data_IF_266620662692
#
_entry.id   IF_266620662692
#
_cell.length_a   1.000
_cell.length_b   1.000
_cell.length_c   1.000
_cell.angle_alpha   90.00
_cell.angle_beta   90.00
_cell.angle_gamma   90.00
#
_symmetry.space_group_name_H-M   'P 1'
#
loop_
_entity.id
_entity.type
_entity.pdbx_description
1 polymer ?
#
# COMPACT_ATOMS: atom_id res chain seq x y z
N UNK A 1 -8.92 -50.15 -37.18
CA UNK A 1 -8.44 -50.45 -38.22
C UNK A 1 -6.59 -49.96 -37.85
N UNK A 2 -5.79 -50.74 -36.99
CA UNK A 2 -4.73 -51.50 -37.38
C UNK A 2 -3.47 -50.63 -37.88
N UNK A 3 -2.43 -50.46 -36.47
CA UNK A 3 -1.69 -51.40 -36.15
C UNK A 3 -0.15 -50.66 -36.96
N UNK A 4 0.67 -50.29 -36.21
CA UNK A 4 1.83 -51.29 -35.40
C UNK A 4 2.63 -50.95 -34.56
N UNK A 5 3.22 -51.34 -33.12
CA UNK A 5 3.81 -51.10 -32.69
C UNK A 5 5.59 -51.85 -33.42
N UNK A 6 6.84 -51.20 -33.68
CA UNK A 6 8.43 -51.57 -33.61
C UNK A 6 9.26 -51.09 -32.31
N UNK A 7 9.24 -52.45 -31.36
CA UNK A 7 10.18 -52.01 -30.05
C UNK A 7 11.49 -52.48 -30.63
N UNK A 8 12.32 -52.03 -30.89
CA UNK A 8 13.68 -52.27 -31.07
C UNK A 8 14.97 -52.03 -29.76
N UNK A 9 14.85 -53.27 -29.02
CA UNK A 9 16.47 -53.51 -28.22
C UNK A 9 17.36 -53.31 -28.48
N UNK A 10 18.46 -53.54 -27.78
CA UNK A 10 19.65 -54.19 -27.08
C UNK A 10 21.03 -52.88 -27.27
N UNK A 11 22.57 -52.84 -26.89
CA UNK A 11 23.13 -53.39 -25.74
C UNK A 11 24.20 -52.73 -25.56
N UNK A 12 24.72 -52.86 -24.32
CA UNK A 12 25.52 -52.38 -24.10
C UNK A 12 27.22 -53.42 -24.42
N UNK A 13 28.49 -52.48 -24.31
CA UNK A 13 29.79 -53.10 -24.51
C UNK A 13 30.22 -52.33 -23.15
N UNK A 14 30.43 -53.44 -22.18
CA UNK A 14 32.10 -54.03 -22.09
C UNK A 14 33.21 -53.66 -21.30
N UNK A 15 33.41 -54.04 -20.04
CA UNK A 15 35.07 -53.77 -19.58
C UNK A 15 35.50 -53.89 -20.22
N UNK A 16 36.94 -52.87 -19.83
CA UNK A 16 38.62 -53.64 -19.49
C UNK A 16 39.36 -52.34 -19.87
N UNK A 17 40.31 -52.12 -18.71
CA UNK A 17 41.17 -52.45 -18.86
C UNK A 17 41.85 -51.76 -16.98
N UNK A 18 42.35 -52.69 -16.15
CA UNK A 18 42.94 -52.99 -15.07
C UNK A 18 44.41 -52.41 -15.63
N UNK A 19 45.60 -51.80 -14.82
CA UNK A 19 46.56 -51.54 -13.90
C UNK A 19 47.07 -50.52 -13.87
N UNK A 20 47.41 -49.84 -13.03
CA UNK A 20 48.43 -50.48 -11.41
C UNK A 20 49.09 -49.00 -11.74
N UNK A 21 49.75 -48.23 -10.77
CA UNK A 21 50.91 -48.90 -9.65
C UNK A 21 50.47 -47.73 -8.12
N UNK A 22 50.77 -48.18 -7.22
CA UNK A 22 50.87 -47.78 -5.73
C UNK A 22 51.93 -46.57 -5.71
N UNK A 23 51.79 -46.12 -4.35
CA UNK A 23 52.51 -44.98 -3.82
C UNK A 23 51.91 -44.33 -3.13
N UNK A 24 52.55 -44.21 -1.31
CA UNK A 24 52.74 -43.20 -0.48
C UNK A 24 51.44 -42.00 0.07
N UNK A 25 50.81 -43.04 1.39
CA UNK A 25 50.96 -42.39 2.76
C UNK A 25 49.93 -41.03 3.00
N UNK A 26 49.13 -41.56 3.61
CA UNK A 26 49.19 -40.49 5.08
C UNK A 26 48.54 -39.52 4.62
N UNK A 27 47.49 -38.78 4.82
CA UNK A 27 47.07 -37.39 5.43
C UNK A 27 45.35 -37.98 5.60
N UNK A 28 45.08 -37.20 6.69
CA UNK A 28 43.42 -37.76 7.15
C UNK A 28 43.22 -36.12 6.69
N UNK A 29 41.50 -36.28 5.57
CA UNK A 29 41.06 -35.06 5.67
C UNK A 29 40.26 -34.62 7.23
N UNK A 30 40.69 -33.23 7.69
CA UNK A 30 39.96 -32.99 8.15
C UNK A 30 38.64 -32.68 8.14
N UNK A 31 37.60 -32.97 8.92
CA UNK A 31 36.21 -32.34 8.76
C UNK A 31 36.36 -31.06 8.78
N UNK A 32 35.73 -30.71 7.45
CA UNK A 32 35.50 -29.55 7.46
C UNK A 32 33.89 -28.75 8.08
N UNK A 33 34.19 -28.63 8.97
CA UNK A 33 32.91 -28.01 10.24
C UNK A 33 31.99 -26.98 8.87
N UNK A 34 30.86 -27.51 8.72
CA UNK A 34 29.84 -26.87 7.83
C UNK A 34 29.39 -25.70 8.83
N UNK A 35 30.61 -24.28 8.43
CA UNK A 35 29.94 -23.30 9.15
C UNK A 35 28.25 -22.85 8.92
N UNK A 36 27.58 -23.57 9.91
CA UNK A 36 26.38 -23.10 10.39
C UNK A 36 26.11 -21.54 9.94
N UNK A 37 25.79 -20.91 8.71
CA UNK A 37 25.55 -19.66 8.93
C UNK A 37 24.73 -19.05 9.71
N UNK A 38 26.12 -18.05 10.31
CA UNK A 38 24.47 -17.45 11.05
C UNK A 38 23.88 -16.50 10.91
N UNK A 39 22.54 -16.71 10.89
CA UNK A 39 21.84 -15.11 10.06
C UNK A 39 21.96 -14.15 10.83
N UNK A 40 23.17 -13.03 10.43
CA UNK A 40 23.23 -12.06 11.54
C UNK A 40 21.82 -11.40 11.48
N UNK A 41 21.33 -10.94 12.70
CA UNK A 41 20.17 -10.52 12.94
C UNK A 41 20.21 -8.99 11.26
N UNK A 42 18.75 -9.19 11.06
CA UNK A 42 18.42 -8.19 10.24
C UNK A 42 18.51 -6.47 10.60
N UNK A 43 19.11 -5.80 9.80
CA UNK A 43 19.46 -4.27 10.52
C UNK A 43 18.05 -3.96 10.34
N UNK A 44 17.50 -2.91 10.90
CA UNK A 44 16.45 -2.20 10.87
C UNK A 44 16.13 -1.59 9.56
N UNK A 45 16.94 -0.91 9.09
CA UNK A 45 16.78 -0.71 7.77
C UNK A 45 16.69 -1.77 6.59
N UNK A 46 17.46 -2.50 6.98
CA UNK A 46 17.08 -4.07 5.78
C UNK A 46 15.86 -4.06 6.16
N UNK A 47 15.13 -4.07 7.22
CA UNK A 47 13.45 -4.75 7.36
C UNK A 47 12.35 -4.02 7.12
N UNK A 48 12.98 -2.61 6.99
CA UNK A 48 12.08 -1.48 6.24
C UNK A 48 12.32 -1.23 4.61
N UNK A 49 12.85 -2.16 4.08
CA UNK A 49 13.56 -1.84 2.61
C UNK A 49 12.44 -3.57 2.06
N UNK A 50 12.60 -4.16 3.11
CA UNK A 50 11.89 -5.35 2.71
C UNK A 50 10.21 -5.16 2.94
N UNK A 51 9.70 -4.87 3.91
CA UNK A 51 8.08 -4.29 4.29
C UNK A 51 8.11 -3.49 2.90
N UNK A 52 8.70 -1.95 2.52
CA UNK A 52 8.70 -1.05 1.36
C UNK A 52 8.59 -1.83 -0.15
N UNK A 53 9.42 -3.04 -0.36
CA UNK A 53 9.65 -3.29 -1.25
C UNK A 53 8.72 -4.72 -1.59
N UNK A 54 7.76 -5.45 -0.58
CA UNK A 54 6.77 -6.23 -0.41
C UNK A 54 5.17 -5.15 -0.76
N UNK A 55 4.97 -3.76 -0.14
CA UNK A 55 4.03 -3.38 -0.22
C UNK A 55 3.94 -2.72 -1.63
N UNK A 56 5.10 -2.32 -2.11
CA UNK A 56 4.99 -2.02 -3.23
C UNK A 56 4.52 -3.15 -4.50
N UNK A 57 5.16 -4.58 -4.66
CA UNK A 57 4.88 -5.49 -5.48
C UNK A 57 3.43 -5.30 -5.34
N UNK A 58 2.38 -5.88 -3.60
CA UNK A 58 1.07 -5.96 -3.89
C UNK A 58 0.50 -4.76 -4.06
N UNK A 59 0.96 -3.55 -4.51
CA UNK A 59 0.07 -2.03 -4.76
C UNK A 59 -0.01 -2.31 -5.95
N UNK A 60 1.42 -3.25 -7.14
CA UNK A 60 1.03 -3.00 -8.22
C UNK A 60 0.31 -4.18 -8.53
N UNK A 61 0.21 -5.26 -8.24
CA UNK A 61 -1.00 -6.66 -8.14
C UNK A 61 -2.61 -5.97 -7.86
N UNK A 62 -2.71 -5.11 -6.73
CA UNK A 62 -3.77 -4.64 -6.90
C UNK A 62 -4.31 -3.73 -8.14
N UNK A 63 -3.10 -2.90 -8.92
CA UNK A 63 -3.51 -1.66 -9.45
C UNK A 63 -3.60 -2.48 -10.87
N UNK A 64 -3.24 -3.78 -11.23
CA UNK A 64 -3.22 -4.70 -12.52
C UNK A 64 -5.01 -5.17 -12.27
N UNK A 65 -5.83 -5.91 -11.18
CA UNK A 65 -6.79 -6.17 -10.38
C UNK A 65 -7.85 -5.02 -11.23
N UNK A 66 -7.53 -3.90 -10.36
CA UNK A 66 -8.34 -2.48 -10.51
C UNK A 66 -8.54 -2.14 -11.79
N UNK A 67 -7.39 -2.00 -13.06
CA UNK A 67 -7.34 -1.77 -14.43
C UNK A 67 -8.06 -2.87 -14.95
N UNK A 68 -8.66 -4.11 -13.94
CA UNK A 68 -9.14 -5.12 -15.11
C UNK A 68 -7.65 -5.41 -16.29
N UNK A 69 -6.25 -5.49 -16.34
CA UNK A 69 -5.65 -5.87 -17.38
C UNK A 69 -5.87 -7.69 -17.15
N UNK A 70 -6.30 -7.52 -18.30
CA UNK A 70 -6.51 -8.85 -18.95
C UNK A 70 -4.42 -9.04 -19.24
N UNK A 71 -3.80 -10.51 -19.03
CA UNK A 71 -2.92 -10.77 -19.68
C UNK A 71 -2.88 -10.19 -21.26
N UNK A 72 -1.86 -9.09 -21.22
CA UNK A 72 -1.61 -8.57 -22.82
C UNK A 72 -1.56 -7.12 -23.83
N UNK A 73 -2.47 -6.24 -22.78
CA UNK A 73 -1.83 -4.83 -23.13
C UNK A 73 -0.46 -4.29 -22.92
N UNK A 74 0.29 -4.75 -23.61
CA UNK A 74 1.49 -4.09 -23.75
C UNK A 74 1.33 -2.84 -23.78
N UNK A 75 2.51 -1.86 -23.52
CA UNK A 75 2.73 -0.98 -23.72
C UNK A 75 3.41 -0.62 -24.86
N UNK A 76 2.97 -0.23 -25.90
CA UNK A 76 3.19 -0.08 -27.58
C UNK A 76 3.99 1.39 -27.42
N UNK A 77 5.07 1.63 -28.71
CA UNK A 77 5.40 2.58 -28.54
C UNK A 77 5.07 3.73 -29.07
N UNK A 78 3.79 3.90 -29.38
CA UNK A 78 3.04 5.06 -29.09
C UNK A 78 2.13 5.61 -27.52
N UNK A 79 2.36 4.59 -27.14
CA UNK A 79 1.76 4.75 -25.77
C UNK A 79 3.17 5.81 -25.21
N UNK A 80 4.60 5.88 -25.53
CA UNK A 80 5.47 6.37 -25.37
C UNK A 80 5.30 8.02 -24.99
N UNK A 81 4.62 8.50 -26.37
CA UNK A 81 4.03 9.83 -26.41
C UNK A 81 3.19 10.19 -25.20
N UNK A 82 1.97 9.69 -24.78
CA UNK A 82 0.95 9.39 -23.37
C UNK A 82 2.19 9.72 -22.04
N UNK A 83 3.17 8.65 -22.42
CA UNK A 83 4.10 8.24 -20.99
C UNK A 83 5.02 10.08 -20.95
N UNK A 84 5.55 10.40 -22.21
CA UNK A 84 6.01 11.80 -21.97
C UNK A 84 5.23 12.84 -22.10
N UNK A 85 4.03 12.91 -22.30
CA UNK A 85 3.29 14.02 -22.02
C UNK A 85 2.45 14.15 -20.55
N UNK A 86 2.14 12.94 -19.94
CA UNK A 86 2.28 12.78 -18.71
C UNK A 86 3.18 13.71 -17.54
N UNK A 87 4.48 12.61 -17.35
CA UNK A 87 5.95 12.84 -17.10
C UNK A 87 5.90 14.83 -17.70
N UNK A 88 5.42 15.28 -18.37
CA UNK A 88 5.71 16.92 -18.80
C UNK A 88 5.10 17.48 -18.11
N UNK A 89 3.69 17.05 -18.10
CA UNK A 89 2.60 17.60 -16.90
C UNK A 89 2.91 17.61 -15.88
N UNK A 90 3.28 16.57 -15.28
CA UNK A 90 3.30 15.95 -13.49
C UNK A 90 4.55 16.78 -13.05
N UNK A 91 5.88 16.62 -13.78
CA UNK A 91 7.08 17.04 -13.18
C UNK A 91 7.09 18.94 -13.83
N UNK A 92 5.97 19.48 -14.32
CA UNK A 92 5.93 20.56 -14.27
C UNK A 92 6.45 21.35 -13.00
N UNK A 93 7.26 22.35 -12.87
CA UNK A 93 7.48 23.71 -11.59
C UNK A 93 6.77 23.76 -11.13
N UNK A 94 5.06 24.07 -11.94
CA UNK A 94 4.03 24.31 -10.96
C UNK A 94 2.90 23.14 -11.81
N UNK A 95 2.36 22.21 -11.42
CA UNK A 95 1.22 21.38 -11.52
C UNK A 95 0.07 22.24 -11.93
N UNK A 96 -0.67 21.94 -12.80
CA UNK A 96 -1.67 22.67 -13.25
C UNK A 96 -2.96 22.18 -12.14
N UNK A 97 -3.82 23.41 -11.27
CA UNK A 97 -3.97 23.41 -10.35
C UNK A 97 -5.69 22.21 -10.40
N UNK A 98 -5.70 22.14 -11.98
CA UNK A 98 -6.99 21.16 -12.15
C UNK A 98 -6.40 19.83 -11.79
N UNK A 99 -5.36 19.31 -11.34
CA UNK A 99 -4.82 17.60 -11.43
C UNK A 99 -4.74 17.79 -9.84
N UNK A 100 -4.46 19.00 -8.83
CA UNK A 100 -4.16 18.78 -7.35
C UNK A 100 -5.58 18.95 -6.92
N UNK A 101 -5.28 17.78 -6.24
CA UNK A 101 -7.06 17.75 -5.49
C UNK A 101 -7.36 19.03 -3.93
N UNK A 102 -8.20 19.43 -4.01
CA UNK A 102 -8.56 20.65 -2.83
C UNK A 102 -8.52 19.74 -1.60
N UNK A 103 -7.46 20.87 -0.60
CA UNK A 103 -7.42 20.57 0.73
C UNK A 103 -9.17 20.86 1.38
N UNK A 104 -9.76 19.10 2.09
CA UNK A 104 -10.88 19.26 2.57
C UNK A 104 -11.04 20.82 3.60
N UNK A 105 -12.07 21.92 3.34
CA UNK A 105 -12.24 22.91 4.31
C UNK A 105 -12.33 22.96 5.74
N UNK A 106 -12.78 21.74 6.07
CA UNK A 106 -12.36 21.38 7.26
C UNK A 106 -11.11 20.71 7.85
N UNK A 107 -10.47 20.30 7.17
CA UNK A 107 -9.13 19.86 7.63
C UNK A 107 -8.28 20.32 8.43
N UNK A 108 -8.23 21.94 8.39
CA UNK A 108 -7.15 22.95 9.48
C UNK A 108 -8.06 22.80 10.90
N UNK A 109 -9.73 23.34 10.66
CA UNK A 109 -10.22 23.27 11.80
C UNK A 109 -10.34 21.53 12.64
N UNK A 110 -9.99 20.71 11.82
CA UNK A 110 -9.93 19.30 12.74
C UNK A 110 -8.62 19.18 13.36
N UNK A 111 -7.93 19.35 12.41
CA UNK A 111 -6.35 18.89 12.59
C UNK A 111 -6.23 20.20 14.09
N UNK A 112 -6.09 21.25 14.05
CA UNK A 112 -6.37 21.92 15.41
C UNK A 112 -7.40 21.68 16.71
N UNK A 113 -8.54 21.26 16.26
CA UNK A 113 -9.12 20.48 17.62
C UNK A 113 -8.98 19.18 18.22
N UNK A 114 -7.91 18.46 17.42
CA UNK A 114 -7.53 16.86 17.72
C UNK A 114 -5.84 17.17 18.31
N UNK A 115 -5.37 18.23 17.76
CA UNK A 115 -4.23 18.08 18.82
C UNK A 115 -4.27 18.81 20.05
N UNK A 116 -5.75 19.63 20.31
CA UNK A 116 -5.99 20.26 21.67
C UNK A 116 -6.30 19.54 22.59
N UNK A 117 -6.00 19.27 23.73
CA UNK A 117 -5.78 17.71 24.79
C UNK A 117 -7.69 18.32 25.55
N UNK A 118 -7.22 19.41 25.31
CA UNK A 118 -8.78 20.42 26.01
C UNK A 118 -10.24 20.76 25.28
N UNK A 119 -9.97 19.69 24.21
CA UNK A 119 -10.94 20.01 23.05
C UNK A 119 -12.03 18.32 23.43
N UNK A 120 -12.86 18.03 24.09
CA UNK A 120 -13.40 17.05 24.05
C UNK A 120 -14.25 16.45 22.99
N UNK A 121 -14.90 15.20 23.41
CA UNK A 121 -15.48 14.26 21.59
C UNK A 121 -16.54 14.90 21.25
N UNK A 122 -17.64 16.20 22.45
CA UNK A 122 -19.11 16.64 21.97
C UNK A 122 -18.14 17.98 20.63
N UNK A 123 -16.90 18.87 21.03
CA UNK A 123 -16.42 19.74 20.12
C UNK A 123 -16.24 19.35 18.87
N UNK A 124 -15.33 17.76 18.82
CA UNK A 124 -15.15 17.40 17.67
C UNK A 124 -16.60 16.73 16.93
N UNK A 125 -17.53 15.94 17.55
CA UNK A 125 -18.78 15.86 17.22
C UNK A 125 -19.81 17.32 16.16
N UNK A 126 -19.42 18.45 17.07
CA UNK A 126 -20.04 19.59 16.68
C UNK A 126 -19.45 20.25 14.99
N UNK A 127 -18.16 19.90 15.24
CA UNK A 127 -17.86 20.56 13.92
C UNK A 127 -18.06 19.63 12.73
N UNK A 128 -18.10 18.15 12.95
CA UNK A 128 -18.47 17.17 12.39
C UNK A 128 -20.15 17.40 11.88
N UNK A 129 -20.64 17.67 12.52
CA UNK A 129 -22.21 18.28 12.09
C UNK A 129 -22.65 19.13 11.50
N UNK A 130 -21.47 19.93 11.30
CA UNK A 130 -21.28 21.37 10.02
C UNK A 130 -21.48 20.84 8.72
N UNK A 131 -21.46 19.62 8.34
CA UNK A 131 -21.32 19.21 7.02
C UNK A 131 -21.88 17.64 7.32
N UNK A 132 -23.26 17.71 6.79
CA UNK A 132 -23.70 16.42 5.94
C UNK A 132 -23.29 15.49 5.41
N UNK A 133 -22.50 15.93 4.42
CA UNK A 133 -21.17 15.19 3.85
C UNK A 133 -20.68 14.54 4.65
N UNK A 134 -19.69 15.12 5.53
CA UNK A 134 -19.05 14.35 6.31
C UNK A 134 -19.58 13.84 7.65
N UNK A 135 -20.15 14.12 7.87
CA UNK A 135 -21.56 13.11 9.03
C UNK A 135 -21.45 12.19 8.19
N UNK A 136 -22.15 11.87 7.52
CA UNK A 136 -22.45 10.71 6.49
C UNK A 136 -21.72 9.52 6.42
N UNK A 137 -20.13 10.41 5.67
CA UNK A 137 -19.39 9.25 5.68
C UNK A 137 -18.62 8.95 6.90
N UNK A 138 -18.68 9.83 7.79
CA UNK A 138 -18.06 9.22 8.54
C UNK A 138 -18.65 8.17 10.04
N UNK A 139 -20.39 8.22 9.21
CA UNK A 139 -20.92 7.19 10.10
C UNK A 139 -21.03 5.68 9.14
N UNK A 140 -20.74 5.85 8.01
CA UNK A 140 -20.59 4.95 6.95
C UNK A 140 -18.73 4.07 7.67
N UNK A 141 -17.94 5.08 7.73
CA UNK A 141 -17.10 4.08 7.90
C UNK A 141 -16.71 3.86 9.36
N UNK A 142 -17.36 4.31 10.41
CA UNK A 142 -17.85 3.79 11.80
C UNK A 142 -18.50 2.45 11.65
N UNK A 143 -19.33 2.19 10.64
CA UNK A 143 -20.03 0.94 9.99
C UNK A 143 -19.18 0.44 9.20
N UNK A 144 -17.95 0.36 8.70
CA UNK A 144 -17.21 -0.21 7.92
C UNK A 144 -16.47 -1.78 8.83
N UNK A 145 -16.19 -2.76 8.34
CA UNK A 145 -15.85 -3.63 8.52
C UNK A 145 -14.55 -3.33 9.53
N UNK A 146 -13.67 -2.72 8.56
CA UNK A 146 -12.35 -2.42 9.29
C UNK A 146 -12.72 -1.50 10.59
N UNK A 147 -13.42 -0.71 10.83
CA UNK A 147 -13.80 0.19 12.27
C UNK A 147 -14.56 -0.38 12.59
N UNK A 148 -15.76 -1.10 12.64
CA UNK A 148 -16.77 -2.07 13.30
C UNK A 148 -16.30 -2.38 15.14
N UNK A 149 -16.53 -2.30 15.55
CA UNK A 149 -16.07 -2.66 17.02
C UNK A 149 -17.39 -3.22 18.04
N UNK A 150 -18.69 -2.98 17.05
CA UNK A 150 -20.26 -3.64 17.50
C UNK A 150 -20.63 -4.21 16.55
N UNK A 151 -21.58 -5.32 16.86
CA UNK A 151 -22.15 -5.83 15.88
C UNK A 151 -23.99 -4.89 15.63
N UNK A 152 -24.25 -3.76 16.31
CA UNK A 152 -25.22 -2.73 16.05
C UNK A 152 -24.28 -2.10 15.36
N UNK A 153 -25.75 -1.37 14.41
CA UNK A 153 -25.00 -0.28 13.53
C UNK A 153 -24.81 1.08 14.04
N UNK A 154 -23.70 1.77 14.51
CA UNK A 154 -24.06 3.14 14.58
C UNK A 154 -24.52 4.46 13.97
N UNK A 155 -25.68 4.64 14.30
CA UNK A 155 -26.45 5.67 13.62
C UNK A 155 -26.24 7.49 13.78
N UNK A 156 -25.38 7.52 14.97
CA UNK A 156 -25.29 8.95 15.45
C UNK A 156 -23.94 9.19 15.40
N UNK A 157 -23.31 10.55 15.25
CA UNK A 157 -21.63 10.84 16.09
C UNK A 157 -21.66 10.77 17.26
N UNK A 158 -22.74 11.14 18.02
CA UNK A 158 -22.50 10.89 19.34
C UNK A 158 -22.63 9.59 19.97
N UNK A 159 -23.06 8.34 19.36
CA UNK A 159 -22.62 6.91 19.72
C UNK A 159 -21.47 6.53 18.87
N UNK A 160 -20.91 7.10 17.98
CA UNK A 160 -19.68 6.36 17.53
C UNK A 160 -19.00 7.27 18.41
N UNK A 161 -18.58 8.73 18.82
CA UNK A 161 -17.97 9.05 20.25
C UNK A 161 -17.91 8.23 21.28
N UNK A 162 -18.80 7.36 21.97
CA UNK A 162 -18.82 6.49 22.86
C UNK A 162 -18.58 5.25 22.62
N UNK A 163 -18.75 4.73 21.35
CA UNK A 163 -18.16 3.49 20.88
C UNK A 163 -16.50 3.05 20.94
N UNK A 164 -16.17 4.30 20.00
CA UNK A 164 -15.05 4.31 19.41
C UNK A 164 -13.75 5.34 20.14
N UNK A 165 -14.09 6.00 21.12
CA UNK A 165 -13.66 7.26 21.78
C UNK A 165 -12.91 8.15 20.96
N UNK A 166 -12.51 9.35 21.53
CA UNK A 166 -12.28 10.37 20.72
C UNK A 166 -11.03 9.99 19.79
N UNK A 167 -10.08 9.06 20.01
CA UNK A 167 -9.26 8.96 19.48
C UNK A 167 -9.96 8.08 17.72
N UNK A 168 -10.27 7.36 18.52
CA UNK A 168 -11.27 6.40 16.74
C UNK A 168 -12.32 7.47 16.31
N UNK A 169 -12.82 8.30 16.62
CA UNK A 169 -13.41 9.44 16.08
C UNK A 169 -12.98 10.34 15.29
N UNK A 170 -11.55 10.68 15.68
CA UNK A 170 -10.13 11.17 15.22
C UNK A 170 -10.17 10.60 14.14
N UNK A 171 -10.10 9.79 14.07
CA UNK A 171 -9.76 8.36 13.17
C UNK A 171 -10.55 8.35 11.62
N UNK A 172 -11.64 8.46 12.16
CA UNK A 172 -13.27 8.39 11.38
C UNK A 172 -13.07 9.42 10.66
N UNK A 173 -12.95 10.41 11.03
CA UNK A 173 -12.89 11.78 10.64
C UNK A 173 -11.79 12.23 9.65
N UNK A 174 -10.79 11.89 10.18
CA UNK A 174 -9.79 12.31 9.36
C UNK A 174 -9.74 11.12 7.53
N UNK A 175 -9.92 10.06 7.92
CA UNK A 175 -10.12 8.88 6.51
C UNK A 175 -11.70 9.73 5.84
N UNK A 176 -12.81 10.14 6.86
CA UNK A 176 -14.14 10.67 5.79
C UNK A 176 -13.55 11.63 5.11
N UNK A 177 -12.78 13.00 5.23
CA UNK A 177 -12.68 14.28 5.12
C UNK A 177 -11.89 13.81 3.79
N UNK A 178 -10.91 12.81 3.68
CA UNK A 178 -10.29 12.78 2.03
C UNK A 178 -11.42 11.32 1.07
N UNK A 179 -12.28 11.37 1.41
CA UNK A 179 -13.21 10.40 0.79
C UNK A 179 -13.98 11.08 -0.70
N UNK A 180 -14.27 12.60 -0.36
CA UNK A 180 -14.31 13.62 -1.42
C UNK A 180 -13.61 13.57 -2.42
N UNK A 181 -12.66 13.20 -2.33
CA UNK A 181 -11.37 13.13 -2.91
C UNK A 181 -11.12 12.21 -3.92
N UNK A 182 -11.69 10.96 -3.52
CA UNK A 182 -11.48 9.81 -4.93
C UNK A 182 -12.58 9.35 -5.29
N UNK A 183 -13.53 10.17 -5.56
CA UNK A 183 -14.75 10.32 -6.15
C UNK A 183 -14.65 9.91 -7.35
N UNK A 184 -15.03 8.53 -7.76
CA UNK A 184 -15.22 7.60 -9.34
C UNK A 184 -15.15 8.51 -10.20
N UNK A 185 -14.31 8.42 -11.41
CA UNK A 185 -14.26 9.52 -12.14
C UNK A 185 -14.95 8.11 -13.53
N UNK A 186 -16.33 8.52 -13.90
CA UNK A 186 -16.43 8.00 -15.39
C UNK A 186 -15.49 8.07 -16.23
N UNK A 187 -15.20 6.81 -16.71
CA UNK A 187 -14.41 6.19 -17.80
C UNK A 187 -13.73 4.40 -17.87
N UNK A 188 -12.46 4.40 -18.86
CA UNK A 188 -11.96 3.17 -18.82
C UNK A 188 -11.75 2.11 -17.87
N UNK A 189 -11.97 2.69 -16.89
CA UNK A 189 -10.99 1.62 -15.02
C UNK A 189 -12.45 2.47 -14.40
N UNK A 190 -13.38 1.89 -14.22
CA UNK A 190 -14.31 2.53 -13.16
C UNK A 190 -13.94 1.46 -11.96
N UNK A 191 -13.81 0.97 -11.67
CA UNK A 191 -13.21 0.24 -10.06
C UNK A 191 -11.60 0.63 -9.70
N UNK A 192 -10.93 1.48 -10.08
CA UNK A 192 -9.71 1.87 -9.81
C UNK A 192 -9.32 3.02 -8.51
N UNK A 193 -10.36 4.07 -8.78
CA UNK A 193 -10.76 4.72 -7.99
C UNK A 193 -11.35 4.12 -6.76
N UNK A 194 -12.39 3.09 -6.94
CA UNK A 194 -13.11 2.17 -5.64
C UNK A 194 -12.32 1.70 -5.03
N UNK A 195 -11.24 0.91 -5.28
CA UNK A 195 -10.32 -0.25 -4.94
C UNK A 195 -9.22 1.37 -4.71
N UNK A 196 -8.89 1.79 -5.13
CA UNK A 196 -7.70 2.68 -4.40
C UNK A 196 -8.28 3.62 -3.55
N UNK A 197 -9.51 4.03 -2.62
CA UNK A 197 -10.46 4.15 -1.63
C UNK A 197 -10.43 3.34 -0.85
N UNK A 198 -10.78 1.89 -0.82
CA UNK A 198 -10.65 1.25 -0.64
C UNK A 198 -9.59 0.56 0.20
N UNK A 199 -8.37 0.53 -0.71
CA UNK A 199 -7.08 0.17 0.20
C UNK A 199 -6.41 1.14 0.97
N UNK A 200 -6.92 2.36 0.20
CA UNK A 200 -6.61 3.91 1.39
C UNK A 200 -7.22 3.98 2.98
N UNK A 201 -8.55 3.47 2.88
CA UNK A 201 -9.43 3.46 4.13
C UNK A 201 -8.79 2.45 5.08
N UNK A 202 -8.39 1.05 4.24
CA UNK A 202 -7.80 -0.32 5.70
C UNK A 202 -6.44 0.31 5.56
N UNK A 203 -5.59 0.49 4.72
CA UNK A 203 -4.33 1.02 5.02
C UNK A 203 -3.99 1.77 5.81
N UNK A 204 -4.35 3.29 5.86
CA UNK A 204 -4.80 3.79 6.52
C UNK A 204 -5.16 3.33 8.63
N UNK A 205 -6.07 2.73 9.01
CA UNK A 205 -6.65 2.16 9.57
C UNK A 205 -5.00 1.46 10.54
N UNK A 206 -4.74 0.49 8.96
CA UNK A 206 -3.82 -0.58 9.88
C UNK A 206 -2.43 0.14 10.17
N UNK A 207 -1.99 1.94 9.75
CA UNK A 207 -1.08 2.66 10.33
C UNK A 207 -1.11 2.97 11.44
N UNK A 208 -2.24 3.20 11.90
CA UNK A 208 -3.01 3.70 13.14
C UNK A 208 -2.71 2.57 14.27
N UNK A 209 -2.95 1.40 13.70
CA UNK A 209 -3.21 0.12 14.71
C UNK A 209 -1.48 -0.34 14.51
N UNK A 210 -0.96 -0.07 14.12
CA UNK A 210 0.78 -0.43 13.96
C UNK A 210 1.56 0.86 14.77
N UNK A 211 1.19 1.81 14.56
CA UNK A 211 1.83 3.10 15.47
C UNK A 211 1.16 2.75 16.72
N UNK A 212 0.03 2.80 17.44
CA UNK A 212 -0.42 2.55 18.48
C UNK A 212 0.41 1.30 19.17
N UNK A 213 0.56 -0.11 18.20
CA UNK A 213 0.91 -1.17 19.18
C UNK A 213 2.87 -1.14 19.21
N UNK A 214 3.04 -0.20 17.95
CA UNK A 214 5.00 -0.07 18.22
C UNK A 214 5.41 1.15 19.55
N UNK A 215 4.17 1.55 20.14
CA UNK A 215 4.14 2.49 21.16
C UNK A 215 5.39 3.62 21.23
N UNK A 216 5.72 3.84 19.53
CA UNK A 216 6.83 5.04 19.17
C UNK A 216 6.38 5.82 18.68
N UNK A 217 5.36 5.84 17.79
CA UNK A 217 4.43 7.10 16.80
C UNK A 217 3.16 7.88 17.34
N UNK A 218 2.92 8.65 16.87
CA UNK A 218 1.23 9.73 17.05
C UNK A 218 0.78 8.39 15.92
N UNK A 219 -0.37 8.28 16.40
CA UNK A 219 -0.81 7.24 15.55
C UNK A 219 -2.08 7.73 14.45
N UNK A 220 -2.03 9.30 15.02
CA UNK A 220 -3.00 9.88 14.03
C UNK A 220 -1.90 10.84 13.06
N UNK A 221 -0.32 10.62 12.87
CA UNK A 221 0.31 11.25 11.86
C UNK A 221 0.49 9.91 11.09
N UNK A 222 0.94 8.81 11.48
CA UNK A 222 0.62 7.60 10.67
C UNK A 222 -0.31 7.61 9.58
N UNK A 223 -1.74 7.26 10.28
CA UNK A 223 -2.75 7.58 9.80
C UNK A 223 -3.03 8.73 7.79
N UNK A 224 -2.41 10.07 9.04
CA UNK A 224 -2.83 10.95 8.13
C UNK A 224 -1.59 10.79 6.95
N UNK A 225 -0.37 10.12 7.00
CA UNK A 225 0.64 10.11 6.21
C UNK A 225 -0.04 9.07 5.04
N UNK A 226 0.26 8.21 5.59
CA UNK A 226 -1.11 6.65 4.68
C UNK A 226 -2.29 7.71 4.08
N UNK A 227 -2.84 8.66 4.28
CA UNK A 227 -3.93 8.98 3.45
C UNK A 227 -3.21 10.26 2.41
N UNK A 228 -2.27 10.33 3.59
CA UNK A 228 -1.38 11.53 2.22
C UNK A 228 -0.97 10.83 0.94
N UNK A 229 -0.02 9.92 1.02
CA UNK A 229 0.11 8.94 0.24
C UNK A 229 -0.60 8.50 -0.66
N UNK A 230 -1.66 8.23 -0.87
CA UNK A 230 -2.76 7.72 -1.32
C UNK A 230 -3.49 8.73 -2.60
N UNK A 231 -3.06 10.03 -1.98
CA UNK A 231 -3.34 10.83 -3.33
C UNK A 231 -2.46 11.33 -4.77
N UNK A 232 -1.05 10.59 -4.16
CA UNK A 232 -0.18 10.89 -5.78
C UNK A 232 -0.81 9.81 -7.01
N UNK A 233 -0.91 8.55 -6.81
CA UNK A 233 -1.89 7.74 -7.13
C UNK A 233 -3.20 8.03 -8.06
N UNK A 234 -3.91 8.64 -7.16
CA UNK A 234 -4.76 9.28 -7.59
C UNK A 234 -4.63 10.73 -8.94
N UNK A 235 -3.84 11.52 -8.58
CA UNK A 235 -3.77 12.46 -9.33
C UNK A 235 -2.76 11.97 -10.51
N UNK A 236 -1.86 10.89 -10.59
CA UNK A 236 -1.43 10.31 -11.23
C UNK A 236 -2.13 9.53 -12.15
N UNK A 237 -2.88 8.82 -12.01
CA UNK A 237 -4.25 7.96 -12.40
C UNK A 237 -5.11 9.42 -13.59
N UNK A 238 -5.62 10.66 -12.87
CA UNK A 238 -6.79 11.13 -13.49
C UNK A 238 -5.46 12.08 -14.47
N UNK A 239 -4.19 12.58 -14.05
CA UNK A 239 -3.42 13.57 -15.60
C UNK A 239 -3.66 11.79 -16.90
N UNK A 240 -3.16 10.99 -16.59
CA UNK A 240 -2.78 9.85 -17.60
C UNK A 240 -4.33 9.52 -18.54
N UNK A 241 -5.46 9.47 -17.81
CA UNK A 241 -6.49 9.30 -18.35
C UNK A 241 -6.52 10.71 -19.03
N UNK A 242 -6.70 11.73 -18.57
CA UNK A 242 -6.58 13.12 -19.17
C UNK A 242 -5.82 13.19 -20.78
N UNK A 243 -4.76 12.84 -20.68
CA UNK A 243 -3.75 12.59 -21.35
C UNK A 243 -4.07 12.00 -22.62
N UNK A 244 -4.84 10.69 -22.12
CA UNK A 244 -5.33 9.62 -23.29
C UNK A 244 -6.31 10.42 -24.00
N UNK A 245 -7.17 11.16 -23.18
CA UNK A 245 -8.44 12.28 -23.62
C UNK A 245 -8.12 12.86 -25.11
N UNK A 246 -7.06 13.00 -24.52
CA UNK A 246 -6.51 14.36 -26.03
C UNK A 246 -5.51 13.42 -27.14
N UNK A 247 -5.43 12.08 -27.08
CA UNK A 247 -5.06 11.20 -28.02
C UNK A 247 -6.39 10.57 -28.35
N UNK A 248 -7.09 10.97 -29.48
CA UNK A 248 -8.19 10.38 -29.56
C UNK A 248 -8.67 8.76 -29.96
N UNK A 249 -6.90 8.35 -30.67
CA UNK A 249 -6.58 7.00 -31.80
C UNK A 249 -6.35 5.90 -30.59
N UNK A 250 -6.18 6.49 -29.17
CA UNK A 250 -5.44 5.12 -28.22
C UNK A 250 -6.45 5.29 -27.31
N UNK A 251 -6.51 3.52 -26.94
CA UNK A 251 -7.56 3.65 -26.08
C UNK A 251 -6.19 3.23 -24.71
N UNK A 252 -6.35 3.65 -23.56
CA UNK A 252 -6.01 3.64 -22.73
C UNK A 252 -4.94 2.36 -21.97
N UNK A 253 -3.79 2.38 -21.91
CA UNK A 253 -2.90 1.07 -21.10
C UNK A 253 -3.37 1.32 -19.61
N UNK A 254 -3.80 0.25 -19.24
CA UNK A 254 -3.75 -0.55 -17.79
C UNK A 254 -2.33 -0.87 -17.65
N UNK A 255 -1.13 -1.27 -18.65
CA UNK A 255 0.29 -1.35 -18.10
C UNK A 255 0.89 0.12 -17.81
N UNK A 256 0.61 0.77 -18.88
CA UNK A 256 1.75 2.54 -18.43
C UNK A 256 0.23 3.02 -17.25
N UNK A 257 -0.39 2.89 -16.93
CA UNK A 257 -1.35 3.31 -15.85
C UNK A 257 -0.60 2.75 -14.70
N UNK A 258 0.35 1.60 -14.47
CA UNK A 258 0.52 0.80 -13.56
C UNK A 258 1.89 1.48 -13.13
N UNK A 259 2.65 1.60 -14.16
CA UNK A 259 4.18 2.01 -14.40
C UNK A 259 4.34 3.37 -13.87
N UNK A 260 3.34 4.13 -14.29
CA UNK A 260 3.42 5.55 -13.91
C UNK A 260 3.19 5.74 -12.35
N UNK A 261 1.61 5.27 -12.33
CA UNK A 261 1.66 5.38 -10.67
C UNK A 261 2.59 4.58 -10.13
N UNK A 262 3.35 3.51 -10.30
CA UNK A 262 4.49 3.25 -9.08
C UNK A 262 5.72 4.35 -9.30
N UNK A 263 6.02 5.04 -10.13
CA UNK A 263 7.47 5.97 -10.33
C UNK A 263 7.01 7.07 -10.01
N UNK A 264 5.42 8.03 -10.23
CA UNK A 264 5.70 9.18 -10.31
C UNK A 264 4.71 9.49 -8.51
N UNK A 265 3.77 8.21 -8.25
CA UNK A 265 2.92 8.26 -7.08
C UNK A 265 3.23 8.79 -5.84
N UNK A 266 4.29 8.41 -5.33
CA UNK A 266 4.64 9.27 -4.09
C UNK A 266 5.64 10.66 -4.21
N UNK A 267 5.84 10.54 -5.23
CA UNK A 267 6.37 12.00 -5.55
C UNK A 267 5.70 12.98 -5.60
N UNK A 268 4.47 12.57 -6.12
CA UNK A 268 3.34 13.32 -6.42
C UNK A 268 2.76 13.69 -5.13
N UNK A 269 2.49 12.71 -4.31
CA UNK A 269 1.73 12.60 -2.47
C UNK A 269 3.07 13.64 -1.86
N UNK A 270 4.21 13.69 -2.05
CA UNK A 270 4.94 14.19 -1.23
C UNK A 270 4.62 16.15 -1.84
N UNK A 271 4.67 16.29 -2.73
CA UNK A 271 4.38 17.90 -4.00
C UNK A 271 2.88 18.18 -3.15
N UNK A 272 2.00 17.99 -3.13
CA UNK A 272 0.58 18.03 -2.59
C UNK A 272 1.03 18.00 -0.80
N UNK A 273 1.30 17.10 -0.42
CA UNK A 273 1.61 17.18 0.90
C UNK A 273 2.22 18.75 1.51
N UNK A 274 3.33 19.29 0.60
CA UNK A 274 3.44 20.68 0.70
C UNK A 274 2.84 21.59 0.30
N UNK A 275 2.02 21.59 -0.92
CA UNK A 275 0.87 22.51 -1.11
C UNK A 275 0.04 22.62 0.05
N UNK A 276 -0.78 21.77 0.55
CA UNK A 276 -1.42 21.42 1.62
C UNK A 276 -0.63 22.54 3.02
N UNK A 277 0.63 22.63 3.10
CA UNK A 277 1.26 23.16 4.29
C UNK A 277 1.07 21.99 5.05
N UNK A 278 1.76 20.61 5.15
CA UNK A 278 1.77 19.49 6.07
C UNK A 278 2.93 19.70 6.60
N UNK A 279 3.05 18.97 8.16
CA UNK A 279 4.22 19.10 8.45
C UNK A 279 5.15 18.37 7.75
N UNK A 280 6.59 19.59 7.98
CA UNK A 280 7.89 18.56 7.56
C UNK A 280 8.51 17.45 7.64
N UNK A 281 7.86 16.90 8.74
CA UNK A 281 8.10 15.38 9.03
C UNK A 281 7.40 14.39 8.26
N UNK A 282 5.84 15.17 7.77
CA UNK A 282 5.34 14.06 7.11
C UNK A 282 5.59 14.72 5.56
N UNK A 283 6.08 15.29 5.32
CA UNK A 283 6.58 15.82 3.73
C UNK A 283 7.79 15.13 3.43
N UNK A 284 8.91 15.04 4.91
CA UNK A 284 9.88 13.89 4.54
C UNK A 284 9.83 12.45 4.42
N UNK A 285 8.96 12.30 5.21
CA UNK A 285 8.77 11.03 5.23
C UNK A 285 7.61 10.80 3.77
N UNK A 286 7.18 11.15 2.88
CA UNK A 286 6.85 11.43 1.47
C UNK A 286 8.14 11.67 0.42
N UNK A 287 9.22 11.62 0.83
CA UNK A 287 10.29 11.33 0.04
C UNK A 287 11.01 10.09 -0.57
N UNK A 288 10.54 9.70 -2.38
CA UNK A 288 10.83 8.87 -2.59
C UNK A 288 12.31 8.26 -2.10
N UNK A 289 13.00 9.80 -2.20
CA UNK A 289 14.78 9.74 -2.17
C UNK A 289 15.18 9.51 -1.06
N UNK A 290 14.97 9.76 -0.44
CA UNK A 290 14.81 9.72 1.61
C UNK A 290 16.05 8.91 1.95
N UNK A 291 17.43 8.92 2.19
CA UNK A 291 17.89 8.28 2.56
C UNK A 291 18.21 7.42 3.90
N UNK A 292 18.00 6.69 4.48
CA UNK A 292 17.71 5.76 5.66
C UNK A 292 18.95 6.05 6.37
N UNK A 293 20.30 5.92 5.93
CA UNK A 293 21.26 6.37 6.51
C UNK A 293 21.44 7.55 7.22
N UNK A 294 20.77 8.94 6.68
CA UNK A 294 20.97 10.12 7.40
C UNK A 294 20.09 10.73 8.70
N UNK A 295 20.15 9.68 9.42
CA UNK A 295 19.44 9.43 11.16
C UNK A 295 18.21 10.60 11.10
N UNK A 296 17.66 11.35 10.12
CA UNK A 296 16.80 12.34 10.49
C UNK A 296 15.22 11.75 10.20
N UNK A 297 15.05 10.78 9.51
CA UNK A 297 13.95 10.43 9.13
C UNK A 297 13.54 9.29 10.39
N UNK A 298 12.29 9.33 10.01
CA UNK A 298 11.78 8.75 11.22
C UNK A 298 11.25 7.31 10.92
N UNK A 299 12.06 6.31 11.08
CA UNK A 299 11.89 5.10 10.51
C UNK A 299 10.69 4.51 11.24
N UNK A 300 10.25 4.90 12.20
CA UNK A 300 8.95 3.97 13.03
C UNK A 300 7.80 4.25 12.43
N UNK A 301 7.88 6.26 11.75
CA UNK A 301 6.66 6.73 11.05
C UNK A 301 6.53 5.79 9.67
N UNK A 302 7.89 5.41 8.80
CA UNK A 302 8.04 4.92 7.83
C UNK A 302 7.61 3.56 7.57
N UNK A 303 7.75 2.98 8.77
CA UNK A 303 7.22 1.35 9.22
C UNK A 303 5.71 1.21 9.66
N UNK A 304 5.29 2.10 10.20
CA UNK A 304 3.53 2.43 9.94
C UNK A 304 3.06 2.55 8.51
N UNK A 305 3.86 3.52 8.30
CA UNK A 305 3.34 3.77 6.74
C UNK A 305 2.94 2.49 5.48
N UNK A 306 4.23 2.16 5.51
CA UNK A 306 4.61 0.77 4.70
C UNK A 306 3.85 -0.72 4.92
N UNK A 307 4.05 -0.48 6.27
CA UNK A 307 3.08 -2.12 7.04
C UNK A 307 1.84 -1.60 7.11
N UNK A 308 1.32 -0.05 7.17
CA UNK A 308 -0.29 -0.18 7.54
C UNK A 308 -0.40 -0.30 5.60
N UNK A 309 0.56 -0.14 5.11
CA UNK A 309 -0.02 -0.15 3.13
C UNK A 309 -0.01 -1.52 2.61
N UNK A 310 1.03 -2.58 3.07
CA UNK A 310 0.97 -3.97 3.03
C UNK A 310 -0.35 -3.96 3.57
N UNK A 311 -0.14 -4.43 4.82
CA UNK A 311 -1.69 -5.42 5.77
C UNK A 311 -3.03 -4.64 4.86
N UNK A 312 -3.11 -3.38 4.47
CA UNK A 312 -4.21 -3.15 4.00
C UNK A 312 -4.43 -3.49 3.09
N UNK A 313 -3.27 -3.66 1.47
CA UNK A 313 -3.11 -4.28 0.28
C UNK A 313 -3.90 -5.24 0.15
N UNK A 314 -3.01 -6.56 1.69
CA UNK A 314 -3.42 -7.73 1.23
C UNK A 314 -4.87 -7.72 2.27
N UNK A 315 -5.35 -7.41 2.79
CA UNK A 315 -6.83 -7.16 3.57
C UNK A 315 -7.60 -7.24 2.25
N UNK A 316 -7.78 -6.60 1.02
CA UNK A 316 -8.33 -5.73 0.22
C UNK A 316 -8.42 -7.04 -0.94
N UNK A 317 -7.33 -7.74 -1.06
CA UNK A 317 -6.85 -8.75 -2.11
C UNK A 317 -7.61 -9.86 -1.82
N UNK A 318 -7.82 -9.90 0.16
CA UNK A 318 -8.41 -11.20 0.39
C UNK A 318 -9.90 -10.86 0.01
N UNK A 319 -10.28 -9.82 0.17
CA UNK A 319 -11.81 -9.67 0.27
C UNK A 319 -12.20 -9.59 -1.31
N UNK A 320 -11.47 -8.88 -2.06
CA UNK A 320 -11.56 -9.15 -3.67
C UNK A 320 -11.44 -10.65 -4.13
N UNK A 321 -10.90 -11.73 -3.42
CA UNK A 321 -10.90 -13.07 -3.69
C UNK A 321 -9.65 -13.23 -4.63
N UNK A 322 -8.63 -12.05 -4.54
CA UNK A 322 -6.84 -12.16 -5.29
C UNK A 322 -6.30 -13.16 -4.29
N UNK A 323 -6.62 -13.20 -3.33
CA UNK A 323 -5.55 -14.05 -2.40
C UNK A 323 -6.53 -14.95 -0.97
N UNK A 324 -5.89 -16.05 -0.54
CA UNK A 324 -6.32 -16.50 0.41
C UNK A 324 -5.71 -15.39 1.95
N UNK A 325 -6.56 -15.78 2.84
CA UNK A 325 -6.59 -15.01 4.34
C UNK A 325 -5.06 -15.89 4.82
N UNK A 326 -5.10 -16.94 4.82
CA UNK A 326 -3.40 -17.81 4.71
C UNK A 326 -2.40 -17.07 4.13
N UNK A 327 -2.69 -17.07 2.58
CA UNK A 327 -1.67 -16.36 1.81
C UNK A 327 -0.79 -15.04 2.16
N UNK A 328 -2.29 -14.47 2.17
CA UNK A 328 -2.49 -12.68 2.65
C UNK A 328 -1.48 -12.96 3.93
N UNK A 329 -1.70 -14.05 5.11
CA UNK A 329 -1.34 -13.67 6.32
C UNK A 329 0.91 -14.05 6.38
N UNK A 330 0.79 -14.77 5.32
CA UNK A 330 2.47 -15.97 5.20
C UNK A 330 2.82 -14.74 4.62
N UNK A 331 2.37 -13.97 3.65
CA UNK A 331 3.23 -12.59 2.33
C UNK A 331 3.43 -11.39 3.61
N UNK A 332 2.66 -11.29 4.86
CA UNK A 332 2.71 -9.98 5.40
C UNK A 332 4.42 -10.46 6.45
N UNK A 333 4.08 -11.94 7.04
CA UNK A 333 5.14 -12.54 7.86
C UNK A 333 6.39 -12.23 6.98
N UNK A 334 6.57 -13.05 5.43
CA UNK A 334 7.34 -12.98 4.56
C UNK A 334 8.76 -11.71 4.02
N UNK A 335 7.40 -10.85 4.69
CA UNK A 335 7.63 -9.20 3.96
C UNK A 335 8.67 -8.97 5.64
N UNK A 336 8.67 -9.71 6.72
CA UNK A 336 9.34 -9.28 8.00
C UNK A 336 8.43 -8.56 9.09
N UNK A 337 7.14 -8.73 8.68
CA UNK A 337 5.95 -8.23 9.96
C UNK A 337 6.27 -9.11 11.16
N UNK A 338 6.36 -8.38 12.41
CA UNK A 338 5.73 -9.20 13.40
C UNK A 338 4.76 -9.99 13.90
N UNK A 339 4.29 -11.89 13.86
CA UNK A 339 3.32 -12.20 13.89
C UNK A 339 2.59 -11.76 14.73
N UNK A 340 2.30 -11.18 15.84
CA UNK A 340 1.55 -10.72 16.84
C UNK A 340 0.61 -9.46 16.33
N UNK A 341 1.30 -8.71 15.68
CA UNK A 341 1.17 -7.48 14.88
C UNK A 341 -0.09 -8.11 13.85
N UNK A 342 0.38 -8.42 12.71
CA UNK A 342 0.01 -9.40 12.27
C UNK A 342 -1.11 -9.50 12.20
N UNK A 343 -1.13 -10.75 13.64
CA UNK A 343 -2.69 -11.09 13.66
C UNK A 343 -3.66 -9.91 14.28
N UNK A 344 -2.93 -9.41 15.08
CA UNK A 344 -3.83 -8.36 16.07
C UNK A 344 -4.77 -7.05 15.02
N UNK A 345 -3.66 -6.89 13.59
CA UNK A 345 -4.12 -5.63 12.69
C UNK A 345 -4.66 -6.55 12.07
N UNK A 346 -4.82 -7.61 11.28
CA UNK A 346 -5.52 -8.73 11.06
C UNK A 346 -7.27 -8.67 10.94
N UNK A 347 -6.72 -9.14 12.49
CA UNK A 347 -8.15 -9.54 12.94
C UNK A 347 -9.46 -8.60 13.08
N UNK A 348 -8.41 -6.96 13.09
CA UNK A 348 -9.45 -5.66 12.88
C UNK A 348 -9.66 -5.37 11.45
N UNK A 349 -8.93 -5.46 10.60
CA UNK A 349 -9.24 -5.47 9.39
C UNK A 349 -10.49 -6.60 8.69
N UNK A 350 -10.72 -7.64 8.94
CA UNK A 350 -11.52 -8.35 8.83
C UNK A 350 -12.43 -8.56 9.75
N UNK A 351 -13.03 -7.97 10.81
CA UNK A 351 -13.83 -8.51 12.08
C UNK A 351 -15.14 -7.89 11.62
N UNK A 352 -15.77 -7.90 10.19
CA UNK A 352 -17.09 -7.75 9.87
C UNK A 352 -17.21 -8.22 8.05
N UNK A 353 -16.44 -8.65 7.48
CA UNK A 353 -16.53 -10.16 6.51
C UNK A 353 -17.73 -10.91 6.56
#
# INVERSE_FOLDING_TARGET
LCGWIVLRSRTPPSAASRRAIAGAANAAPTLVEEAAGETQPATPSSELARVQSASALLSERLWRLAFGAARGQEVTPEHGRVRDAVLAVLQAPQLDEKYFPRRPTLMPQLLRAMKDPAVGAGALAAIIAQDPVLTGDTLRLANASYYRTTSKPIETIQRAVVICGTDGLQSLVATALMRPVFRATEGNFPRFTTLLWERTARASRAAELYAAKARREDRFEAQLLTLLNALGPLVVYRATLDTYARESTLSPSAGLCVELIGSLGQKISQQIARQWQSSERLIAALDPEIDEAEGATDQALLHALYGGELLGTLSLLATENALSAEEATQLALDAGLPEALVASIWQRLQAGS
#
